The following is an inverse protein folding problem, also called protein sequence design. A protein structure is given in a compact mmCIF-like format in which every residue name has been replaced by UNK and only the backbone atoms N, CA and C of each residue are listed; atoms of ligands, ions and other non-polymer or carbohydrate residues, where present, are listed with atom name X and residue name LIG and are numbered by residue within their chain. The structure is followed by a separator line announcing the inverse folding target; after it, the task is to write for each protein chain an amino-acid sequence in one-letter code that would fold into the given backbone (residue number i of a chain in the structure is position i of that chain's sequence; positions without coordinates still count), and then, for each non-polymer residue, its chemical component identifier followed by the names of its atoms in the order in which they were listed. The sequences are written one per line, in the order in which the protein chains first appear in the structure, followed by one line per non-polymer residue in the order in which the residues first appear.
data_IF_177416762198
#
_entry.id   IF_177416762198
#
_cell.length_a   1.000
_cell.length_b   1.000
_cell.length_c   1.000
_cell.angle_alpha   90.00
_cell.angle_beta   90.00
_cell.angle_gamma   90.00
#
_symmetry.space_group_name_H-M   'P 1'
#
loop_
_entity.id
_entity.type
_entity.pdbx_description
1 polymer ?
#
# COMPACT_ATOMS: atom_id res chain seq x y z
N UNK A 1 0.97 -16.85 -8.01
CA UNK A 1 1.13 -16.72 -6.42
C UNK A 1 -0.03 -15.97 -5.69
N UNK A 2 -0.38 -16.07 -4.76
CA UNK A 2 -1.57 -14.49 -4.71
C UNK A 2 -0.35 -13.26 -4.49
N UNK A 3 -0.78 -12.69 -4.86
CA UNK A 3 -0.26 -11.04 -4.45
C UNK A 3 -0.93 -10.47 -3.68
N UNK A 4 -0.62 -10.67 -2.37
CA UNK A 4 -0.91 -9.78 -0.84
C UNK A 4 -0.41 -8.86 -1.10
N UNK A 5 -1.04 -7.39 -0.59
CA UNK A 5 -0.55 -6.53 0.12
C UNK A 5 -0.45 -6.53 1.56
N UNK A 6 1.03 -6.16 2.16
CA UNK A 6 1.95 -6.74 2.76
C UNK A 6 2.21 -5.37 3.60
N UNK A 7 1.61 -5.13 4.69
CA UNK A 7 2.48 -4.05 5.32
C UNK A 7 2.47 -4.22 6.84
N UNK A 8 4.25 -3.56 6.79
CA UNK A 8 4.52 -3.19 7.98
C UNK A 8 4.79 -2.42 8.76
N UNK A 9 3.81 -2.00 10.09
CA UNK A 9 3.50 -1.13 10.90
C UNK A 9 4.71 -0.87 12.25
N UNK A 10 5.17 0.26 12.38
CA UNK A 10 6.02 0.39 13.19
C UNK A 10 5.17 1.41 13.97
N UNK A 11 5.18 1.67 15.59
CA UNK A 11 4.78 3.14 16.16
C UNK A 11 4.93 2.79 17.65
N UNK A 12 5.36 4.34 18.02
CA UNK A 12 6.26 4.61 19.05
C UNK A 12 5.38 6.16 19.53
N UNK A 13 5.90 6.14 20.62
CA UNK A 13 5.32 7.06 21.93
C UNK A 13 6.76 7.57 22.43
N UNK A 14 6.47 9.22 22.50
CA UNK A 14 7.77 9.46 22.97
C UNK A 14 7.30 9.48 24.81
N UNK A 15 8.30 9.15 25.56
CA UNK A 15 7.57 9.16 27.39
C UNK A 15 7.38 10.98 27.92
N UNK A 16 6.13 10.86 28.24
CA UNK A 16 5.29 12.54 27.79
C UNK A 16 4.74 13.25 27.18
N UNK A 17 4.75 12.54 25.77
CA UNK A 17 3.67 13.25 25.05
C UNK A 17 2.82 12.24 24.38
N UNK A 18 1.25 12.98 24.03
CA UNK A 18 -0.20 12.38 23.86
C UNK A 18 0.20 11.84 22.37
N UNK A 19 1.44 12.09 21.93
CA UNK A 19 1.72 12.28 20.38
C UNK A 19 2.74 10.74 19.92
N UNK A 20 1.40 10.18 19.05
CA UNK A 20 1.71 8.74 18.60
C UNK A 20 2.47 9.23 17.49
N UNK A 21 3.47 8.62 17.03
CA UNK A 21 4.21 8.50 16.05
C UNK A 21 4.49 6.89 15.15
N UNK A 22 4.14 7.00 14.23
CA UNK A 22 4.19 5.66 13.41
C UNK A 22 5.07 5.84 12.16
N UNK A 23 5.46 4.60 11.19
CA UNK A 23 5.92 4.58 9.85
C UNK A 23 5.50 3.25 9.52
N UNK A 24 5.01 3.47 8.30
CA UNK A 24 4.66 2.40 6.98
C UNK A 24 5.01 1.87 6.12
N UNK A 25 5.47 0.74 5.37
CA UNK A 25 6.01 -0.03 4.82
C UNK A 25 5.31 -0.40 4.20
N UNK A 26 4.70 -0.75 2.51
CA UNK A 26 4.34 -2.10 1.91
C UNK A 26 5.88 -3.00 1.26
N UNK A 27 5.39 -3.81 1.62
CA UNK A 27 6.61 -4.98 1.51
C UNK A 27 6.65 -5.18 0.24
N UNK A 28 6.00 -4.99 -0.80
CA UNK A 28 6.27 -5.53 -2.10
C UNK A 28 6.53 -4.31 -3.14
N UNK A 29 6.57 -3.13 -2.47
CA UNK A 29 6.75 -1.88 -3.62
C UNK A 29 7.90 -1.20 -2.72
N UNK A 30 8.27 -1.58 -1.40
CA UNK A 30 9.07 -1.15 -0.86
C UNK A 30 8.84 0.35 -0.22
N UNK A 31 7.94 1.20 -0.60
CA UNK A 31 7.67 2.50 -0.55
C UNK A 31 7.11 2.81 1.00
N UNK A 32 7.17 3.73 1.50
CA UNK A 32 7.18 4.05 3.15
C UNK A 32 6.30 5.33 2.86
N UNK A 33 6.55 5.46 4.36
CA UNK A 33 6.08 7.02 5.10
C UNK A 33 5.80 7.10 6.75
N UNK A 34 6.31 8.05 7.56
CA UNK A 34 6.17 8.58 8.75
C UNK A 34 4.65 9.12 8.57
N UNK A 35 4.22 8.98 9.68
CA UNK A 35 2.39 9.33 10.21
C UNK A 35 2.25 9.99 11.88
N UNK A 36 2.04 10.49 11.90
CA UNK A 36 1.27 11.62 13.12
C UNK A 36 -0.20 11.03 13.59
N UNK A 37 -0.86 11.01 12.42
CA UNK A 37 -2.24 10.54 12.54
C UNK A 37 -2.35 9.42 11.53
N UNK A 38 -3.39 8.32 12.37
CA UNK A 38 -3.53 6.87 11.78
C UNK A 38 -4.54 7.13 11.05
N UNK A 39 -5.18 8.01 9.94
CA UNK A 39 -5.70 8.58 8.89
C UNK A 39 -4.84 8.39 7.54
N UNK A 40 -3.60 9.41 8.13
CA UNK A 40 -2.33 9.02 6.95
C UNK A 40 -1.61 7.67 6.74
N UNK A 41 -1.91 6.80 7.79
CA UNK A 41 -1.53 5.12 7.53
C UNK A 41 -2.83 4.82 6.65
N UNK A 42 -3.98 4.91 6.91
CA UNK A 42 -5.25 4.45 6.29
C UNK A 42 -4.95 4.85 4.30
N UNK A 43 -4.39 6.44 4.54
CA UNK A 43 -4.55 6.84 3.68
C UNK A 43 -3.07 6.04 2.27
N UNK A 44 -2.35 5.35 2.85
CA UNK A 44 -1.06 5.18 2.52
C UNK A 44 -1.66 3.86 2.02
N UNK A 45 -2.41 2.79 2.75
CA UNK A 45 -3.08 1.13 2.62
C UNK A 45 -4.03 1.53 1.56
N UNK A 46 -4.82 2.40 1.35
CA UNK A 46 -5.91 2.49 0.08
C UNK A 46 -5.39 3.00 -1.08
N UNK A 47 -4.32 3.92 -0.90
CA UNK A 47 -3.46 3.74 -2.31
C UNK A 47 -2.66 2.75 -2.92
N UNK A 48 -1.87 1.74 -1.73
CA UNK A 48 -1.55 0.56 -2.86
C UNK A 48 -2.81 -0.37 -3.01
N UNK A 49 -3.23 -0.38 -2.63
CA UNK A 49 -4.45 -1.23 -2.87
C UNK A 49 -5.21 -0.83 -4.05
N UNK A 50 -5.68 0.25 -4.39
CA UNK A 50 -6.15 0.75 -5.50
C UNK A 50 -4.90 1.14 -6.90
N UNK A 51 -3.67 1.07 -6.47
CA UNK A 51 -2.54 1.03 -7.58
C UNK A 51 -3.14 -0.49 -7.69
N UNK A 52 -2.54 -1.20 -7.15
CA UNK A 52 -2.54 -2.99 -7.03
C UNK A 52 -4.07 -3.15 -8.56
N UNK A 53 -4.98 -2.48 -8.07
CA UNK A 53 -6.74 -3.13 -8.30
C UNK A 53 -6.05 -2.76 -9.82
N UNK A 54 -5.94 -1.00 -10.16
CA UNK A 54 -5.46 -0.94 -11.19
C UNK A 54 -4.93 -0.87 -12.73
N UNK A 55 -3.88 -1.35 -11.98
CA UNK A 55 -2.68 -2.42 -12.76
C UNK A 55 -3.06 -3.99 -13.20
N UNK A 56 -4.59 -4.15 -12.53
CA UNK A 56 -4.99 -5.37 -13.09
C UNK A 56 -5.95 -5.17 -14.15
N UNK A 57 -6.56 -4.21 -13.98
CA UNK A 57 -7.59 -4.12 -15.58
C UNK A 57 -6.77 -3.46 -16.48
N UNK A 58 -5.22 -2.76 -16.64
CA UNK A 58 -4.84 -2.94 -17.59
C UNK A 58 -3.51 -3.97 -18.20
N UNK A 59 -3.66 -5.38 -17.00
CA UNK A 59 -2.65 -6.44 -17.82
C UNK A 59 -3.91 -7.54 -18.33
N UNK A 60 -5.44 -7.65 -17.51
CA UNK A 60 -6.61 -8.21 -18.52
C UNK A 60 -6.64 -7.95 -19.79
N UNK A 61 -6.94 -6.53 -20.38
CA UNK A 61 -6.76 -5.63 -21.72
C UNK A 61 -6.25 -6.07 -22.52
N UNK A 62 -4.80 -6.15 -21.84
CA UNK A 62 -3.17 -6.40 -23.03
C UNK A 62 -3.41 -7.65 -23.52
N UNK A 63 -4.08 -8.94 -22.76
CA UNK A 63 -4.31 -10.35 -23.24
C UNK A 63 -5.09 -10.48 -24.28
N UNK A 64 -5.85 -9.34 -24.58
CA UNK A 64 -7.48 -9.66 -25.45
C UNK A 64 -6.99 -9.17 -26.65
N UNK A 65 -5.68 -9.19 -27.56
CA UNK A 65 -5.35 -8.25 -28.49
C UNK A 65 -4.23 -9.34 -29.28
N UNK A 66 -4.80 -10.63 -29.41
CA UNK A 66 -4.33 -11.33 -30.24
C UNK A 66 -5.54 -11.79 -31.32
N UNK A 67 -5.92 -11.67 -32.16
CA UNK A 67 -7.08 -12.71 -33.42
C UNK A 67 -6.46 -14.05 -33.27
N UNK A 68 -7.09 -14.98 -32.95
CA UNK A 68 -7.10 -16.08 -32.97
C UNK A 68 -7.52 -16.35 -34.70
N UNK A 69 -6.58 -17.03 -34.97
CA UNK A 69 -6.29 -17.69 -36.38
C UNK A 69 -6.85 -18.81 -36.10
#
# INVERSE_FOLDING_TARGET
MGYYNSFLVKVWTDNGEKLLRGHIQHVGTEKDIYFLKWEKMVDFMQAHIKWNFNQRMYEDESDSFYPQE
#
